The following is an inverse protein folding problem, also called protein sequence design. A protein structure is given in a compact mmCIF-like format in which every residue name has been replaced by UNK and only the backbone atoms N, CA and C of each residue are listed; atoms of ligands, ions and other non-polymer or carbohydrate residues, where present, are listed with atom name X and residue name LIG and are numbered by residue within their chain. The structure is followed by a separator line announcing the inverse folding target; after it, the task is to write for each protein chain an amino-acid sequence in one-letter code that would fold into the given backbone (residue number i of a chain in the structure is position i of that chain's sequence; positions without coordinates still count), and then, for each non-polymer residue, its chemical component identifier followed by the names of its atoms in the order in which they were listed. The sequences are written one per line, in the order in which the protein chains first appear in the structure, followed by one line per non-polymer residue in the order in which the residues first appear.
data_IF_878226657612
#
_entry.id   IF_878226657612
#
_cell.length_a   1.000
_cell.length_b   1.000
_cell.length_c   1.000
_cell.angle_alpha   90.00
_cell.angle_beta   90.00
_cell.angle_gamma   90.00
#
_symmetry.space_group_name_H-M   'P 1'
#
loop_
_entity.id
_entity.type
_entity.pdbx_description
1 polymer ?
#
# COMPACT_ATOMS: atom_id res chain seq x y z
N UNK A 1 -6.97 -14.14 -2.10
CA UNK A 1 -7.28 -15.27 -3.25
C UNK A 1 -7.56 -14.45 -4.27
N UNK A 2 -8.44 -13.61 -4.78
CA UNK A 2 -8.87 -13.10 -6.08
C UNK A 2 -7.26 -12.21 -6.55
N UNK A 3 -6.52 -11.88 -5.82
CA UNK A 3 -5.62 -11.16 -6.52
C UNK A 3 -5.68 -10.00 -7.21
N UNK A 4 -6.55 -9.30 -6.52
CA UNK A 4 -6.75 -7.76 -7.25
C UNK A 4 -5.78 -6.54 -6.60
N UNK A 5 -6.30 -5.64 -7.44
CA UNK A 5 -5.31 -4.45 -6.65
C UNK A 5 -3.80 -4.08 -6.70
N UNK A 6 -2.98 -4.31 -5.88
CA UNK A 6 -1.68 -4.27 -5.70
C UNK A 6 -1.42 -5.41 -5.65
N UNK A 7 -1.74 -7.00 -5.68
CA UNK A 7 -1.68 -8.27 -6.11
C UNK A 7 -1.69 -8.64 -7.10
N UNK A 8 -2.74 -7.99 -8.14
CA UNK A 8 -2.57 -7.86 -9.34
C UNK A 8 -1.27 -8.33 -10.68
N UNK A 9 -0.12 -7.57 -9.98
CA UNK A 9 1.20 -7.79 -9.84
C UNK A 9 1.73 -9.69 -10.25
N UNK A 10 1.56 -10.45 -9.25
CA UNK A 10 2.05 -11.62 -8.94
C UNK A 10 1.05 -12.84 -9.77
N UNK A 11 -0.60 -12.91 -10.39
CA UNK A 11 -1.52 -12.80 -11.48
C UNK A 11 -0.77 -14.64 -11.15
N UNK A 12 0.92 -14.65 -11.97
CA UNK A 12 0.82 -15.85 -12.74
C UNK A 12 2.20 -15.96 -11.35
N UNK A 13 2.71 -15.49 -10.59
CA UNK A 13 3.62 -15.98 -9.38
C UNK A 13 3.05 -17.56 -8.42
N UNK A 14 4.05 -17.46 -7.62
CA UNK A 14 3.31 -18.67 -6.39
C UNK A 14 3.70 -17.42 -5.00
N UNK A 15 3.08 -17.17 -4.62
CA UNK A 15 3.06 -16.09 -3.14
C UNK A 15 2.64 -16.37 -2.12
N UNK A 16 3.03 -16.53 -0.86
CA UNK A 16 2.72 -16.35 -0.07
C UNK A 16 2.76 -15.22 0.99
N UNK A 17 1.50 -14.76 1.94
CA UNK A 17 1.12 -13.91 3.04
C UNK A 17 1.95 -14.69 4.18
N UNK A 18 3.18 -14.37 4.49
CA UNK A 18 4.16 -14.67 5.67
C UNK A 18 3.70 -13.89 6.76
N UNK A 19 3.30 -12.52 6.88
CA UNK A 19 3.23 -11.89 7.89
C UNK A 19 2.37 -10.55 7.66
N UNK A 20 1.44 -9.94 8.67
CA UNK A 20 1.13 -8.52 8.72
C UNK A 20 1.27 -7.71 9.53
N UNK A 21 1.41 -6.67 9.75
CA UNK A 21 1.44 -6.02 11.22
C UNK A 21 1.16 -4.38 10.86
N UNK A 22 0.74 -3.63 11.64
CA UNK A 22 0.64 -1.96 11.89
C UNK A 22 1.96 -1.11 11.60
N UNK A 23 1.92 -0.57 11.15
CA UNK A 23 2.83 0.68 11.43
C UNK A 23 3.25 1.81 12.96
N UNK A 24 2.48 1.39 13.72
CA UNK A 24 2.43 1.59 15.22
C UNK A 24 1.59 3.12 15.07
N UNK A 25 0.77 3.50 14.12
CA UNK A 25 0.43 4.90 13.79
C UNK A 25 0.94 6.04 13.98
N UNK A 26 0.79 7.43 13.50
CA UNK A 26 1.79 8.35 13.23
C UNK A 26 2.89 8.55 14.64
N UNK A 27 4.29 8.29 14.44
CA UNK A 27 5.06 8.74 13.07
C UNK A 27 5.34 7.69 12.63
N UNK A 28 5.03 6.56 12.65
CA UNK A 28 5.28 5.01 12.39
C UNK A 28 6.52 3.97 13.23
N UNK A 29 5.66 3.68 14.71
CA UNK A 29 6.17 3.57 15.66
C UNK A 29 6.77 2.34 15.37
N UNK A 30 6.71 1.46 14.50
CA UNK A 30 6.93 -0.17 14.27
C UNK A 30 7.60 -0.13 12.99
N UNK A 31 7.76 0.93 11.95
CA UNK A 31 8.37 1.02 10.92
C UNK A 31 10.48 0.58 10.72
N UNK A 32 10.23 0.64 11.67
CA UNK A 32 11.74 0.61 12.27
C UNK A 32 12.26 -0.71 12.35
N UNK A 33 11.27 -1.27 12.98
CA UNK A 33 11.20 -2.85 13.36
C UNK A 33 10.66 -4.04 12.69
N UNK A 34 9.56 -3.56 12.42
CA UNK A 34 9.13 -4.35 11.82
C UNK A 34 9.41 -5.02 10.46
N UNK A 35 10.16 -4.42 9.40
CA UNK A 35 11.03 -4.86 8.08
C UNK A 35 11.98 -5.85 8.40
N UNK A 36 12.66 -5.43 9.64
CA UNK A 36 13.55 -6.04 9.56
C UNK A 36 13.37 -7.68 9.92
N UNK A 37 12.19 -7.81 11.27
CA UNK A 37 11.78 -8.88 11.82
C UNK A 37 11.02 -9.63 10.35
N UNK A 38 10.54 -8.86 9.41
CA UNK A 38 9.34 -9.63 8.13
C UNK A 38 10.72 -10.04 7.34
N UNK A 39 11.58 -9.53 7.56
CA UNK A 39 13.33 -10.07 6.82
C UNK A 39 13.77 -11.16 7.56
N UNK A 40 13.65 -11.62 8.70
CA UNK A 40 14.32 -12.52 9.31
C UNK A 40 13.34 -13.60 9.23
N UNK A 41 12.00 -13.73 9.15
CA UNK A 41 11.14 -14.64 8.41
C UNK A 41 10.93 -15.03 7.43
N UNK A 42 11.62 -14.26 6.15
CA UNK A 42 11.86 -14.45 5.09
C UNK A 42 10.96 -14.12 3.96
N UNK A 43 10.52 -12.95 4.35
CA UNK A 43 9.60 -11.66 3.67
C UNK A 43 10.63 -11.12 2.44
N UNK A 44 10.74 -10.92 1.34
CA UNK A 44 10.91 -10.71 0.27
C UNK A 44 10.55 -9.56 -0.48
N UNK A 45 8.90 -9.33 -0.24
CA UNK A 45 8.07 -7.88 -0.49
C UNK A 45 7.16 -6.94 0.92
N UNK A 46 7.14 -6.09 1.02
CA UNK A 46 6.62 -5.44 1.66
C UNK A 46 5.58 -4.65 1.52
N UNK A 47 4.43 -5.18 1.46
CA UNK A 47 2.94 -4.08 0.87
C UNK A 47 2.81 -2.81 2.35
N UNK A 48 2.65 -1.73 1.65
CA UNK A 48 2.25 -0.91 2.50
C UNK A 48 0.34 -0.81 2.25
N UNK A 49 -0.40 -1.01 3.20
CA UNK A 49 -1.25 -1.20 3.05
C UNK A 49 -2.30 -0.06 2.05
N UNK A 50 -3.36 -0.40 1.72
CA UNK A 50 -4.40 0.83 0.55
C UNK A 50 -4.50 1.65 1.59
N UNK A 51 -4.87 1.30 2.93
CA UNK A 51 -5.13 2.70 4.24
C UNK A 51 -3.76 3.70 4.30
N UNK A 52 -2.68 3.50 3.61
CA UNK A 52 -1.93 4.47 3.71
C UNK A 52 -2.46 5.59 2.68
N UNK A 53 -2.89 5.16 1.42
CA UNK A 53 -3.79 6.11 0.32
C UNK A 53 -4.92 6.94 0.40
N UNK A 54 -5.92 6.19 1.52
CA UNK A 54 -7.33 6.78 1.60
C UNK A 54 -7.28 6.70 3.05
N UNK A 55 -6.55 7.44 3.89
CA UNK A 55 -6.51 7.94 4.62
C UNK A 55 -7.33 9.40 4.78
N UNK A 56 -7.24 9.50 6.05
CA UNK A 56 -7.92 11.48 5.98
C UNK A 56 -7.50 11.90 7.04
N UNK A 57 -6.17 12.51 7.16
CA UNK A 57 -5.66 12.48 5.70
C UNK A 57 -4.53 11.04 4.97
N UNK A 58 -4.37 11.19 3.78
CA UNK A 58 -3.13 10.11 3.66
C UNK A 58 -2.13 9.68 4.28
N UNK A 59 -1.25 9.06 4.51
CA UNK A 59 -0.13 9.16 5.34
C UNK A 59 1.07 9.82 4.98
N UNK A 60 1.70 11.14 5.71
CA UNK A 60 2.15 12.05 5.29
C UNK A 60 3.62 11.80 5.51
N UNK A 61 3.92 10.38 5.83
CA UNK A 61 5.02 9.74 5.71
C UNK A 61 5.96 8.88 4.66
N UNK A 62 4.56 8.35 3.71
CA UNK A 62 4.72 7.08 2.80
C UNK A 62 5.59 7.13 1.85
N UNK A 63 6.21 8.26 1.28
CA UNK A 63 7.87 8.92 0.17
C UNK A 63 8.67 7.94 1.34
N UNK A 64 8.64 8.41 2.19
CA UNK A 64 9.35 8.28 3.04
C UNK A 64 10.07 6.62 3.67
N UNK A 65 8.51 6.09 3.98
CA UNK A 65 8.73 4.69 4.34
C UNK A 65 8.98 3.70 2.99
N UNK A 66 8.66 4.10 1.72
CA UNK A 66 8.85 3.65 0.23
C UNK A 66 10.37 4.13 -0.32
N UNK A 67 11.03 5.16 0.47
CA UNK A 67 12.85 4.89 0.00
C UNK A 67 13.48 4.41 1.38
N UNK A 68 13.01 4.63 2.81
CA UNK A 68 13.79 4.05 3.74
C UNK A 68 13.95 2.65 3.81
N UNK A 69 12.86 1.74 3.56
CA UNK A 69 12.18 0.21 3.94
C UNK A 69 13.60 -0.26 2.79
N UNK A 70 13.47 -0.22 1.54
CA UNK A 70 14.60 -0.52 0.69
C UNK A 70 15.71 -0.13 0.97
N UNK A 71 16.31 0.87 1.31
CA UNK A 71 17.72 1.64 1.86
C UNK A 71 18.11 0.50 2.87
N UNK A 72 17.46 0.80 4.17
CA UNK A 72 17.87 -0.04 5.27
C UNK A 72 17.80 -1.51 5.34
N UNK A 73 16.78 -2.18 4.50
CA UNK A 73 16.14 -3.60 5.14
C UNK A 73 17.02 -4.40 3.51
N UNK A 74 17.02 -4.04 2.27
CA UNK A 74 16.92 -4.19 1.58
C UNK A 74 15.82 -5.49 0.78
N UNK A 75 14.35 -4.77 1.27
CA UNK A 75 13.13 -5.29 0.73
C UNK A 75 12.42 -4.53 -0.36
N UNK A 76 12.00 -5.08 -1.09
CA UNK A 76 11.32 -4.65 -2.04
C UNK A 76 9.89 -3.81 -1.16
N UNK A 77 9.51 -3.14 -2.09
CA UNK A 77 8.21 -2.13 -1.49
C UNK A 77 7.55 -1.78 -2.56
N UNK A 78 6.15 -2.10 -2.25
CA UNK A 78 5.12 -1.83 -2.98
C UNK A 78 3.78 -1.53 -2.40
N UNK A 79 3.13 -0.23 -2.65
CA UNK A 79 2.19 0.28 -2.30
C UNK A 79 0.72 0.05 -2.49
N UNK A 80 0.39 0.20 -1.67
CA UNK A 80 -1.46 -0.82 -1.52
C UNK A 80 -1.49 -2.39 -1.10
N UNK A 81 -2.53 -2.48 -1.03
CA UNK A 81 -2.88 -4.02 -0.80
C UNK A 81 -3.94 -4.06 -2.06
N UNK A 82 -5.27 -4.32 -1.85
CA UNK A 82 -6.16 -4.40 -2.33
C UNK A 82 -6.85 -3.31 -3.31
N UNK A 83 -7.45 -3.15 -3.87
CA UNK A 83 -8.40 -1.94 -4.70
C UNK A 83 -9.13 -1.11 -4.08
N UNK A 84 -8.96 0.11 -4.02
CA UNK A 84 -9.47 1.26 -3.42
C UNK A 84 -10.92 1.54 -3.87
N UNK A 85 -11.67 1.32 -3.01
CA UNK A 85 -13.49 1.18 -3.10
C UNK A 85 -14.00 2.42 -3.65
N UNK A 86 -14.32 2.76 -4.49
CA UNK A 86 -15.08 3.34 -5.26
C UNK A 86 -15.66 5.16 -4.44
N UNK A 87 -16.04 4.45 -2.89
CA UNK A 87 -16.48 5.29 -1.86
C UNK A 87 -15.06 6.46 -1.86
N UNK A 88 -14.28 6.01 -1.69
CA UNK A 88 -12.88 6.62 -1.06
C UNK A 88 -12.56 7.24 -2.24
N UNK A 89 -12.46 6.98 -3.44
CA UNK A 89 -12.03 7.61 -5.41
C UNK A 89 -12.28 9.00 -4.93
N UNK A 90 -14.21 9.15 -4.83
CA UNK A 90 -15.01 9.79 -4.56
C UNK A 90 -15.23 10.99 -3.30
N UNK A 91 -14.56 11.24 -2.76
CA UNK A 91 -14.71 11.52 -1.21
C UNK A 91 -12.52 12.70 -1.41
N UNK A 92 -11.68 11.48 -1.82
CA UNK A 92 -10.73 12.01 -2.23
C UNK A 92 -10.83 12.90 -3.38
N UNK A 93 -11.44 12.74 -4.84
CA UNK A 93 -11.72 13.00 -5.57
C UNK A 93 -12.13 14.77 -4.93
N UNK A 94 -13.20 14.71 -4.46
CA UNK A 94 -14.12 15.93 -3.89
C UNK A 94 -13.19 16.91 -2.91
N UNK A 95 -12.46 16.14 -2.19
CA UNK A 95 -11.17 16.97 -0.80
C UNK A 95 -9.98 17.44 -2.09
N UNK A 96 -9.76 17.32 -3.21
CA UNK A 96 -8.39 17.62 -3.84
C UNK A 96 -7.01 16.41 -3.29
N UNK A 97 -7.27 15.79 -2.47
CA UNK A 97 -6.39 15.08 -1.81
C UNK A 97 -5.21 14.60 -2.68
N UNK A 98 -5.82 14.19 -3.94
CA UNK A 98 -4.71 13.73 -4.40
C UNK A 98 -4.12 14.51 -5.78
N UNK A 99 -3.91 15.68 -5.37
CA UNK A 99 -3.53 16.40 -6.37
C UNK A 99 -2.05 16.44 -6.24
N UNK A 100 -1.27 16.06 -7.03
CA UNK A 100 0.05 16.01 -7.38
C UNK A 100 0.73 15.24 -8.42
N UNK A 101 2.18 15.45 -8.81
CA UNK A 101 2.79 14.46 -9.37
C UNK A 101 2.93 13.02 -8.53
N UNK A 102 3.39 12.88 -7.55
CA UNK A 102 3.41 11.68 -7.52
C UNK A 102 1.78 10.35 -6.98
N UNK A 103 0.55 11.50 -7.07
CA UNK A 103 -0.73 10.38 -6.95
C UNK A 103 -0.72 9.36 -7.73
N UNK A 104 -0.71 9.63 -9.00
CA UNK A 104 -1.04 8.96 -10.70
C UNK A 104 -0.48 7.44 -10.22
N UNK A 105 1.28 7.47 -9.99
CA UNK A 105 1.86 6.38 -9.73
C UNK A 105 1.44 5.83 -8.40
N UNK A 106 1.18 6.61 -7.38
CA UNK A 106 1.54 5.96 -6.33
C UNK A 106 0.03 5.13 -6.51
N UNK A 107 -1.41 5.92 -6.53
CA UNK A 107 -2.47 5.16 -6.92
C UNK A 107 -2.75 3.57 -7.69
N UNK A 108 -1.96 3.81 -8.80
CA UNK A 108 -2.11 3.34 -10.40
C UNK A 108 -2.02 1.46 -9.55
N UNK A 109 -1.60 1.00 -8.52
CA UNK A 109 -1.63 -0.73 -8.61
C UNK A 109 -2.74 -0.47 -7.17
N UNK A 110 -3.56 0.43 -7.30
CA UNK A 110 -4.88 0.08 -6.40
C UNK A 110 -6.24 0.69 -7.29
N UNK A 111 -5.72 1.61 -7.73
CA UNK A 111 -7.10 2.51 -8.23
C UNK A 111 -8.29 1.34 -8.82
N UNK A 112 -7.53 0.14 -9.94
CA UNK A 112 -8.31 -0.70 -10.53
C UNK A 112 -9.49 -0.03 -11.63
N UNK A 113 -10.37 -1.09 -12.11
CA UNK A 113 -11.54 -0.25 -13.07
C UNK A 113 -12.86 -0.20 -12.29
N UNK A 114 -13.45 0.56 -12.67
CA UNK A 114 -14.89 0.96 -12.16
C UNK A 114 -15.53 -0.35 -11.37
N UNK A 115 -15.82 -1.32 -11.92
CA UNK A 115 -16.99 -2.01 -11.88
C UNK A 115 -16.33 -3.34 -10.55
N UNK A 116 -14.60 -3.26 -10.42
CA UNK A 116 -13.92 -3.61 -9.49
C UNK A 116 -13.92 -2.63 -8.16
N UNK A 117 -13.95 -1.37 -7.94
CA UNK A 117 -14.00 -0.39 -6.77
C UNK A 117 -15.29 -0.22 -6.39
N UNK A 118 -16.63 -0.31 -7.44
CA UNK A 118 -18.09 -0.56 -6.88
C UNK A 118 -18.18 -1.78 -6.09
N UNK A 119 -17.45 -3.21 -6.71
CA UNK A 119 -17.60 -4.75 -5.68
C UNK A 119 -16.66 -4.49 -4.31
N UNK A 120 -15.73 -3.25 -4.07
CA UNK A 120 -15.29 -3.22 -2.78
C UNK A 120 -15.49 -2.17 -1.76
N UNK A 121 -17.10 -1.15 -2.16
CA UNK A 121 -17.51 -0.31 -1.48
C UNK A 121 -18.33 -0.96 -0.11
#
# INVERSE_FOLDING_TARGET
REREGAFAAYADEDVELVGFTTCGGCPGGNIEYAPDEMKRNGAEVVHLATGFLVGYPPCPHLEHFVEMIPRKFGLKVVVGTHPIPEKYRRDHAALGTWEGEAWPVLLAPTLADEATRLAYD
#
